data_IF_812785159349
#
_entry.id   IF_812785159349
#
_cell.length_a   1.000
_cell.length_b   1.000
_cell.length_c   1.000
_cell.angle_alpha   90.00
_cell.angle_beta   90.00
_cell.angle_gamma   90.00
#
_symmetry.space_group_name_H-M   'P 1'
#
loop_
_entity.id
_entity.type
_entity.pdbx_description
1 polymer ?
#
# COMPACT_ATOMS: atom_id res chain seq x y z
N UNK A 1 9.70 -9.64 -16.18
CA UNK A 1 9.32 -10.61 -15.29
C UNK A 1 7.69 -10.84 -16.17
N UNK A 2 7.20 -11.60 -16.26
CA UNK A 2 6.00 -12.59 -16.78
C UNK A 2 4.91 -12.71 -15.47
N UNK A 3 4.24 -12.04 -15.49
CA UNK A 3 3.02 -12.44 -14.18
C UNK A 3 2.14 -13.31 -14.56
N UNK A 4 1.78 -14.82 -14.23
CA UNK A 4 1.17 -15.95 -14.35
C UNK A 4 -0.35 -15.29 -13.93
N UNK A 5 -1.33 -15.97 -14.66
CA UNK A 5 -2.36 -16.22 -13.78
C UNK A 5 -2.28 -16.75 -12.38
N UNK A 6 -2.12 -17.50 -11.94
CA UNK A 6 -1.53 -18.01 -11.07
C UNK A 6 -1.12 -17.16 -10.10
N UNK A 7 -0.14 -16.36 -10.63
CA UNK A 7 0.42 -15.41 -9.32
C UNK A 7 -0.72 -14.79 -9.49
N UNK A 8 -1.02 -13.95 -10.04
CA UNK A 8 -2.43 -13.56 -9.60
C UNK A 8 -3.45 -13.87 -9.01
N UNK A 9 -4.11 -15.05 -9.14
CA UNK A 9 -4.14 -15.75 -7.83
C UNK A 9 -4.09 -15.72 -6.77
N UNK A 10 -2.91 -16.23 -6.60
CA UNK A 10 -2.01 -16.04 -5.12
C UNK A 10 -2.12 -14.81 -4.53
N UNK A 11 -2.15 -13.47 -5.20
CA UNK A 11 -2.02 -12.39 -5.08
C UNK A 11 -3.68 -11.77 -4.49
N UNK A 12 -4.97 -12.07 -5.31
CA UNK A 12 -6.16 -11.82 -4.64
C UNK A 12 -6.79 -12.56 -3.57
N UNK A 13 -5.89 -14.53 -3.61
CA UNK A 13 -5.77 -14.92 -2.04
C UNK A 13 -5.14 -14.05 -0.51
N UNK A 14 -4.45 -13.54 -1.20
CA UNK A 14 -3.71 -12.96 0.03
C UNK A 14 -4.34 -11.63 0.53
N UNK A 15 -5.15 -11.11 -0.67
CA UNK A 15 -6.38 -9.85 -0.04
C UNK A 15 -7.09 -9.98 0.95
N UNK A 16 -7.89 -11.56 0.35
CA UNK A 16 -8.96 -11.92 0.90
C UNK A 16 -8.61 -12.57 2.51
N UNK A 17 -7.45 -13.05 2.47
CA UNK A 17 -7.16 -13.67 3.91
C UNK A 17 -6.98 -12.38 4.62
N UNK A 18 -6.28 -11.13 4.58
CA UNK A 18 -5.89 -10.35 5.03
C UNK A 18 -7.16 -9.76 5.59
N UNK A 19 -8.10 -9.44 5.11
CA UNK A 19 -9.67 -9.48 5.63
C UNK A 19 -10.51 -10.22 6.23
N UNK A 20 -9.86 -11.24 6.67
CA UNK A 20 -10.13 -12.81 7.36
C UNK A 20 -11.55 -13.35 6.79
N UNK A 21 -11.87 -13.01 5.35
CA UNK A 21 -12.80 -13.58 4.78
C UNK A 21 -12.05 -15.06 4.28
N UNK A 22 -13.36 -15.94 4.49
CA UNK A 22 -13.52 -17.06 3.32
C UNK A 22 -14.00 -16.84 2.03
N UNK A 23 -13.46 -18.15 1.01
CA UNK A 23 -14.44 -17.95 -0.08
C UNK A 23 -15.59 -17.95 -0.61
N UNK A 24 -16.36 -18.14 0.38
CA UNK A 24 -17.59 -18.29 0.82
C UNK A 24 -18.37 -17.06 1.14
N UNK A 25 -17.67 -16.29 2.01
CA UNK A 25 -17.92 -15.20 2.52
C UNK A 25 -17.97 -14.03 1.69
N UNK A 26 -16.27 -14.31 0.65
CA UNK A 26 -16.54 -13.00 -0.30
C UNK A 26 -17.20 -13.38 -1.32
N UNK A 27 -17.57 -14.73 -1.84
CA UNK A 27 -18.47 -14.69 -2.83
C UNK A 27 -19.95 -13.93 -2.21
N UNK A 28 -20.24 -14.46 -1.37
CA UNK A 28 -21.71 -13.70 -0.86
C UNK A 28 -22.08 -12.38 -1.04
N UNK A 29 -20.67 -11.41 -0.54
CA UNK A 29 -20.58 -10.00 -0.85
C UNK A 29 -20.68 -10.00 -2.01
N UNK A 30 -19.93 -10.49 -2.55
CA UNK A 30 -20.04 -10.15 -4.25
C UNK A 30 -20.81 -10.44 -4.90
N UNK A 31 -22.13 -11.04 -4.14
CA UNK A 31 -23.43 -11.77 -5.11
C UNK A 31 -22.80 -12.92 -5.92
N UNK A 32 -21.84 -13.19 -6.11
CA UNK A 32 -21.41 -14.62 -6.83
C UNK A 32 -21.77 -15.93 -6.08
N UNK A 33 -20.67 -17.01 -7.22
CA UNK A 33 -20.73 -18.54 -6.82
C UNK A 33 -19.13 -18.54 -5.77
N UNK A 34 -19.27 -19.16 -5.19
CA UNK A 34 -17.48 -19.68 -4.20
C UNK A 34 -16.65 -20.03 -5.15
N UNK A 35 -17.20 -21.07 -6.28
CA UNK A 35 -16.45 -21.88 -7.09
C UNK A 35 -15.72 -20.60 -8.16
N UNK A 36 -16.26 -19.65 -8.26
CA UNK A 36 -15.85 -18.30 -9.40
C UNK A 36 -14.56 -17.65 -8.76
N UNK A 37 -14.70 -17.10 -7.31
CA UNK A 37 -13.36 -17.18 -6.48
C UNK A 37 -12.59 -18.35 -6.15
N UNK A 38 -12.54 -19.32 -6.00
CA UNK A 38 -11.71 -20.91 -5.83
C UNK A 38 -10.91 -20.61 -7.59
N UNK A 39 -11.58 -21.33 -8.58
CA UNK A 39 -10.96 -20.56 -9.79
C UNK A 39 -10.11 -19.66 -10.20
N UNK A 40 -10.52 -18.77 -9.71
CA UNK A 40 -9.56 -17.43 -9.83
C UNK A 40 -8.26 -17.79 -8.95
N UNK A 41 -8.75 -17.46 -7.83
CA UNK A 41 -7.72 -17.28 -6.61
C UNK A 41 -6.46 -18.75 -6.91
N UNK A 42 -6.88 -20.31 -7.17
CA UNK A 42 -6.12 -21.09 -7.75
C UNK A 42 -5.57 -20.63 -9.41
N UNK A 43 -5.42 -20.15 -10.19
CA UNK A 43 -4.96 -19.70 -11.28
C UNK A 43 -5.59 -20.12 -13.09
N UNK A 44 -7.23 -20.97 -12.13
CA UNK A 44 -7.93 -22.03 -13.33
C UNK A 44 -8.42 -20.75 -14.30
N UNK A 45 -8.47 -19.43 -13.74
CA UNK A 45 -8.77 -18.66 -14.35
C UNK A 45 -10.77 -18.56 -14.62
N UNK A 46 -11.04 -17.15 -14.99
CA UNK A 46 -12.64 -17.07 -14.45
C UNK A 46 -12.86 -15.90 -15.66
N UNK A 47 -13.74 -15.03 -15.38
CA UNK A 47 -14.39 -13.93 -16.19
C UNK A 47 -13.77 -12.59 -15.64
N UNK A 48 -13.14 -11.72 -16.66
CA UNK A 48 -12.71 -10.65 -16.54
C UNK A 48 -13.63 -9.14 -15.93
N UNK A 49 -15.09 -9.93 -15.99
CA UNK A 49 -16.11 -8.81 -15.06
C UNK A 49 -15.65 -9.47 -13.66
N UNK A 50 -15.40 -10.31 -13.53
CA UNK A 50 -15.50 -11.25 -11.69
C UNK A 50 -13.53 -10.31 -11.38
N UNK A 51 -12.82 -10.57 -11.91
CA UNK A 51 -11.33 -9.70 -12.17
C UNK A 51 -11.41 -8.48 -11.49
N UNK A 52 -12.17 -7.67 -12.28
CA UNK A 52 -12.44 -6.40 -12.26
C UNK A 52 -13.16 -6.25 -11.14
N UNK A 53 -14.34 -7.14 -10.54
CA UNK A 53 -15.14 -7.07 -9.36
C UNK A 53 -14.63 -7.38 -8.53
N UNK A 54 -13.37 -7.56 -8.02
CA UNK A 54 -12.39 -8.07 -7.42
C UNK A 54 -11.45 -7.39 -6.97
N UNK A 55 -10.88 -6.57 -8.26
CA UNK A 55 -10.25 -5.38 -8.25
C UNK A 55 -10.38 -4.54 -7.68
N UNK A 56 -12.13 -4.06 -8.11
CA UNK A 56 -12.57 -2.96 -7.53
C UNK A 56 -13.17 -3.18 -6.11
N UNK A 57 -13.71 -4.15 -5.59
CA UNK A 57 -13.68 -4.39 -4.21
C UNK A 57 -12.25 -4.38 -2.94
N UNK A 58 -11.25 -4.94 -3.49
CA UNK A 58 -9.61 -4.87 -2.60
C UNK A 58 -9.43 -3.34 -3.12
N UNK A 59 -9.81 -2.85 -4.15
CA UNK A 59 -9.28 -1.53 -4.19
C UNK A 59 -9.87 -0.49 -2.78
N UNK A 60 -11.11 -0.98 -2.37
CA UNK A 60 -11.52 0.26 -1.21
C UNK A 60 -11.35 -0.49 0.01
N UNK A 61 -10.06 -1.59 -0.03
CA UNK A 61 -9.68 -2.05 1.45
C UNK A 61 -8.02 -1.70 0.99
N UNK A 62 -7.34 -1.69 0.29
CA UNK A 62 -6.04 -1.86 -0.07
C UNK A 62 -5.11 -0.87 -1.12
N UNK A 63 -3.83 -0.69 -1.11
CA UNK A 63 -3.58 -0.05 -2.32
C UNK A 63 -3.09 -1.18 -3.15
N UNK A 64 -3.45 -0.92 -4.24
CA UNK A 64 -3.26 -2.05 -5.36
C UNK A 64 -2.06 -1.82 -6.11
N UNK A 65 -1.36 -1.13 -5.62
CA UNK A 65 0.20 -0.49 -7.04
C UNK A 65 0.55 -1.19 -7.44
N UNK A 66 1.34 -2.34 -6.62
CA UNK A 66 2.11 -3.54 -6.61
C UNK A 66 1.43 -4.74 -7.11
N UNK A 67 0.00 -4.80 -7.24
CA UNK A 67 -0.38 -5.89 -7.74
C UNK A 67 -0.15 -6.28 -9.30
N UNK A 68 0.56 -6.46 -10.00
CA UNK A 68 1.16 -6.47 -11.34
C UNK A 68 2.24 -6.28 -11.31
N UNK A 69 3.36 -6.06 -10.34
CA UNK A 69 4.75 -5.78 -10.04
C UNK A 69 5.54 -7.08 -9.52
N UNK A 70 6.88 -7.17 -10.04
CA UNK A 70 7.56 -8.15 -9.47
C UNK A 70 7.23 -8.77 -7.88
N UNK A 71 7.59 -7.67 -7.30
CA UNK A 71 6.95 -7.85 -5.59
C UNK A 71 5.71 -7.35 -5.40
N UNK A 72 5.14 -7.62 -4.30
CA UNK A 72 3.51 -7.87 -3.91
C UNK A 72 3.45 -7.94 -2.30
N UNK A 73 2.85 -6.64 -2.27
CA UNK A 73 2.62 -6.69 -0.47
C UNK A 73 1.06 -6.51 -0.23
N UNK A 74 0.67 -7.26 0.93
CA UNK A 74 -0.45 -6.21 1.21
C UNK A 74 -0.70 -5.10 2.04
N UNK A 75 -1.17 -3.76 1.46
CA UNK A 75 -0.91 -2.99 2.05
C UNK A 75 -2.59 -2.46 2.36
N UNK A 76 -3.15 -2.43 3.19
CA UNK A 76 -4.06 -1.92 4.07
C UNK A 76 -4.37 -0.19 3.72
N UNK A 77 -5.45 -0.14 3.16
CA UNK A 77 -5.63 1.56 3.72
C UNK A 77 -6.34 1.65 4.99
N UNK A 78 -5.52 2.51 6.13
CA UNK A 78 -5.74 2.87 6.81
C UNK A 78 -7.54 3.80 6.72
N UNK A 79 -8.52 3.16 7.87
CA UNK A 79 -9.27 4.45 7.86
C UNK A 79 -9.07 5.62 8.38
N UNK A 80 -8.12 6.24 8.27
CA UNK A 80 -7.19 7.74 8.84
C UNK A 80 -6.27 7.52 7.63
N UNK A 81 -6.16 8.15 6.91
CA UNK A 81 -5.21 9.36 6.39
C UNK A 81 -5.27 9.13 5.43
N UNK A 82 -5.85 10.70 5.14
CA UNK A 82 -5.87 11.55 3.90
C UNK A 82 -5.06 12.05 3.88
N UNK A 83 -3.59 11.33 3.72
CA UNK A 83 -1.81 11.62 3.89
C UNK A 83 -1.61 10.80 2.96
N UNK A 84 -0.87 10.70 1.85
CA UNK A 84 -0.04 10.19 0.91
C UNK A 84 1.26 9.56 1.48
N UNK A 85 0.54 8.17 1.33
CA UNK A 85 2.17 7.03 1.54
C UNK A 85 2.91 7.06 2.66
N UNK A 86 2.97 5.72 2.89
CA UNK A 86 3.36 5.17 4.47
C UNK A 86 4.70 5.76 4.01
N UNK A 87 5.82 6.88 4.34
CA UNK A 87 6.88 7.18 4.47
C UNK A 87 7.34 6.29 5.73
N UNK A 88 8.45 5.54 5.06
CA UNK A 88 9.70 4.51 5.89
C UNK A 88 9.97 5.30 7.14
N UNK A 89 10.00 4.38 8.19
CA UNK A 89 10.41 5.23 9.45
C UNK A 89 11.73 5.47 9.53
N UNK A 90 12.61 4.96 9.42
CA UNK A 90 13.86 5.28 8.99
C UNK A 90 13.61 6.78 8.02
N UNK A 91 13.23 6.83 6.87
CA UNK A 91 13.18 7.98 6.01
C UNK A 91 12.51 9.25 6.78
N UNK A 92 11.74 8.97 7.94
CA UNK A 92 10.93 9.94 8.77
C UNK A 92 12.08 10.52 9.96
N UNK A 93 12.57 9.65 10.39
CA UNK A 93 13.84 10.16 11.77
C UNK A 93 14.72 10.81 10.89
N UNK A 94 15.47 10.09 9.30
CA UNK A 94 16.31 11.27 8.69
C UNK A 94 16.13 12.31 8.19
N UNK A 95 14.39 12.68 8.22
CA UNK A 95 14.45 14.26 7.60
C UNK A 95 13.86 14.99 8.64
N UNK A 96 13.72 14.32 10.27
CA UNK A 96 13.70 15.26 11.24
C UNK A 96 15.65 15.04 11.72
N UNK A 97 15.93 14.38 11.59
CA UNK A 97 18.15 14.98 12.00
C UNK A 97 18.42 15.76 11.04
N UNK A 98 18.09 15.70 9.75
CA UNK A 98 18.44 16.84 8.44
C UNK A 98 17.59 18.07 9.16
N UNK A 99 16.16 18.47 9.80
CA UNK A 99 15.85 19.27 10.05
C UNK A 99 16.34 19.89 11.29
N UNK A 100 17.06 19.14 12.28
CA UNK A 100 17.86 19.85 13.43
C UNK A 100 19.22 20.03 13.10
N UNK A 101 20.07 20.06 12.02
CA UNK A 101 21.16 20.50 11.53
C UNK A 101 21.20 21.52 11.05
N UNK A 102 19.89 21.87 10.16
CA UNK A 102 20.05 23.42 9.62
C UNK A 102 19.61 24.35 10.51
N UNK A 103 18.71 23.41 11.40
CA UNK A 103 18.57 24.85 12.45
C UNK A 103 19.64 24.90 13.18
N UNK A 104 20.86 23.81 13.74
CA UNK A 104 21.84 24.44 14.27
C UNK A 104 22.40 25.18 13.12
N UNK A 105 22.70 25.54 12.12
CA UNK A 105 23.38 26.50 11.27
C UNK A 105 23.17 27.49 11.24
N UNK A 106 21.59 27.18 11.51
CA UNK A 106 20.92 28.84 11.04
C UNK A 106 21.34 29.45 12.50
N UNK A 107 21.15 29.16 13.65
CA UNK A 107 21.36 29.63 14.41
C UNK A 107 22.82 29.96 15.17
N UNK A 108 24.33 29.40 14.38
CA UNK A 108 25.23 29.88 14.21
C UNK A 108 25.21 30.97 13.37
N UNK A 109 24.62 31.53 12.21
CA UNK A 109 24.65 32.43 10.97
C UNK A 109 23.97 33.63 12.04
N UNK A 110 23.24 33.11 12.56
CA UNK A 110 22.20 33.89 13.69
C UNK A 110 23.46 34.50 13.85
N UNK A 111 24.04 33.89 15.15
CA UNK A 111 25.10 34.19 16.01
C UNK A 111 26.03 35.29 15.37
N UNK A 112 26.48 34.72 14.43
CA UNK A 112 27.66 35.65 13.52
C UNK A 112 27.38 36.90 13.19
N UNK A 113 26.25 36.72 12.67
CA UNK A 113 25.33 38.56 12.13
C UNK A 113 25.51 39.08 13.40
N UNK A 114 24.93 38.88 14.48
CA UNK A 114 24.64 39.10 15.75
C UNK A 114 25.82 39.95 16.48
N UNK A 115 27.02 39.24 16.39
CA UNK A 115 28.40 39.43 17.12
C UNK A 115 29.29 40.41 15.81
N UNK A 116 28.68 40.94 14.58
CA UNK A 116 28.98 41.41 13.58
C UNK A 116 28.28 43.23 13.30
N UNK A 117 26.95 42.88 14.05
CA UNK A 117 25.89 43.94 14.21
C UNK A 117 26.30 44.92 15.40
N UNK A 118 27.29 44.45 16.44
CA UNK A 118 27.35 44.53 17.75
C UNK A 118 28.99 46.00 17.78
N UNK A 119 29.44 46.14 16.04
CA UNK A 119 30.37 47.09 16.36
C UNK A 119 30.20 48.20 15.71
#
# INVERSE_FOLDING_TARGET
MNLTITDLGERLQMLRKAMELSQKELAATLEVQQNQISRLENGIGGTLEMLLQLVNYYGEHFHLHSMFSEEFEVIKKSENLSQPLVYNSIAVERLKLLKTEFSDQITDIISIIEKEGSC
#
